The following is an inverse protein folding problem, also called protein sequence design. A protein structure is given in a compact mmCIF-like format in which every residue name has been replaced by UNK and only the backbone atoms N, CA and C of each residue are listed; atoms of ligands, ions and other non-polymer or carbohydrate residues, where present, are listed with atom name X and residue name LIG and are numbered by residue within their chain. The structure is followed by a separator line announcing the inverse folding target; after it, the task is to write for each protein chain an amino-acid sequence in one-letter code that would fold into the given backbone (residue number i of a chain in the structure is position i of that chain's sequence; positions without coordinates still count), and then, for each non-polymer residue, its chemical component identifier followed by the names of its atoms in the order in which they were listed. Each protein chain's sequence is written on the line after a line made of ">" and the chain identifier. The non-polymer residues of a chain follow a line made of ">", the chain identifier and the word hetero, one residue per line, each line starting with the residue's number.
data_IF_929093404243
#
_entry.id   IF_929093404243
#
_cell.length_a   1.000
_cell.length_b   1.000
_cell.length_c   1.000
_cell.angle_alpha   90.00
_cell.angle_beta   90.00
_cell.angle_gamma   90.00
#
_symmetry.space_group_name_H-M   'P 1'
#
loop_
_entity.id
_entity.type
_entity.pdbx_description
1 polymer ?
#
# COMPACT_ATOMS: atom_id res chain seq x y z
N UNK A 1 3.64 41.81 -0.03
CA UNK A 1 3.01 40.76 -1.39
C UNK A 1 4.10 40.03 -0.57
N UNK A 2 3.16 38.70 0.57
CA UNK A 2 4.25 37.69 1.04
C UNK A 2 4.16 36.81 0.13
N UNK A 3 4.58 36.07 -0.28
CA UNK A 3 5.47 34.61 -0.92
C UNK A 3 4.81 33.39 0.39
N UNK A 4 3.50 32.98 0.00
CA UNK A 4 3.13 31.92 0.13
C UNK A 4 3.68 30.56 -0.34
N UNK A 5 4.74 30.68 0.03
CA UNK A 5 5.61 28.70 -0.41
C UNK A 5 4.63 27.99 -0.64
N UNK A 6 4.92 27.53 -1.70
CA UNK A 6 3.27 26.78 -1.97
C UNK A 6 4.28 25.19 -1.07
N UNK A 7 3.79 24.95 -0.17
CA UNK A 7 3.73 23.57 0.47
C UNK A 7 3.22 22.26 -0.45
N UNK A 8 3.91 21.83 -0.78
CA UNK A 8 3.20 20.51 -1.37
C UNK A 8 2.86 19.74 -0.43
N UNK A 9 2.19 19.22 -0.17
CA UNK A 9 1.60 18.41 0.67
C UNK A 9 2.14 16.82 0.67
N UNK A 10 3.31 17.09 1.77
CA UNK A 10 4.30 15.99 2.09
C UNK A 10 3.83 14.77 3.18
N UNK A 11 3.76 13.44 2.68
CA UNK A 11 3.06 12.62 3.55
C UNK A 11 4.33 12.42 4.15
N UNK A 12 4.16 12.27 5.96
CA UNK A 12 5.55 11.39 6.66
C UNK A 12 5.44 10.21 6.44
N UNK A 13 6.44 9.32 5.66
CA UNK A 13 6.72 8.26 5.69
C UNK A 13 7.09 7.64 7.19
N UNK A 14 6.86 6.40 7.49
CA UNK A 14 7.72 5.80 8.34
C UNK A 14 9.27 5.51 7.62
N UNK A 15 10.23 5.23 8.49
CA UNK A 15 11.66 5.09 8.12
C UNK A 15 11.38 3.22 7.90
N UNK A 16 12.48 2.34 7.08
CA UNK A 16 11.90 1.55 6.69
C UNK A 16 12.47 0.46 7.77
N UNK A 17 12.94 0.55 9.03
CA UNK A 17 13.32 0.58 9.92
C UNK A 17 12.00 0.31 11.35
N UNK A 18 11.42 1.59 11.11
CA UNK A 18 10.03 1.52 11.87
C UNK A 18 9.15 0.28 11.24
N UNK A 19 8.75 0.71 9.69
CA UNK A 19 8.24 -0.63 9.06
C UNK A 19 7.83 -1.86 9.10
N UNK A 20 9.77 -2.06 8.91
CA UNK A 20 9.66 -3.90 9.39
C UNK A 20 8.81 -4.40 10.46
N UNK A 21 8.86 -3.35 11.52
CA UNK A 21 8.55 -4.27 12.67
C UNK A 21 6.81 -3.98 12.61
N UNK A 22 6.24 -3.64 12.07
CA UNK A 22 4.90 -3.60 11.13
C UNK A 22 4.53 -4.78 10.87
N UNK A 23 5.45 -5.42 10.11
CA UNK A 23 4.81 -6.06 9.00
C UNK A 23 4.95 -7.65 9.32
N UNK A 24 4.29 -8.66 9.50
CA UNK A 24 4.19 -9.91 9.86
C UNK A 24 4.96 -10.97 8.71
N UNK A 25 5.67 -11.69 9.92
CA UNK A 25 6.30 -12.83 9.23
C UNK A 25 5.70 -13.36 8.12
N UNK A 26 6.17 -13.92 7.28
CA UNK A 26 5.31 -14.63 6.65
C UNK A 26 4.63 -13.84 5.44
N UNK A 27 4.75 -12.36 5.37
CA UNK A 27 3.96 -11.74 4.53
C UNK A 27 4.19 -11.81 2.97
N UNK A 28 2.86 -12.24 2.28
CA UNK A 28 2.84 -12.85 0.68
C UNK A 28 3.98 -11.78 -0.33
N UNK A 29 4.03 -10.55 -0.05
CA UNK A 29 4.54 -9.53 -0.76
C UNK A 29 6.68 -9.65 -0.04
N UNK A 30 6.93 -10.43 -0.47
CA UNK A 30 8.28 -10.47 0.34
C UNK A 30 9.49 -9.53 -1.41
N UNK A 31 9.54 -9.05 -1.21
CA UNK A 31 10.43 -8.27 -2.53
C UNK A 31 11.99 -7.72 -2.16
N UNK A 32 12.03 -8.44 -0.79
CA UNK A 32 13.24 -7.82 -0.30
C UNK A 32 13.56 -6.56 -0.04
N UNK A 33 12.52 -5.73 -0.44
CA UNK A 33 12.68 -4.58 0.09
C UNK A 33 11.19 -3.92 0.31
N UNK A 34 11.29 -3.25 1.31
CA UNK A 34 9.55 -2.16 1.63
C UNK A 34 8.91 -1.44 0.75
N UNK A 35 7.95 -2.05 -0.30
CA UNK A 35 7.30 -0.98 -1.30
C UNK A 35 7.02 0.61 -0.20
N UNK A 36 7.00 1.12 -1.15
CA UNK A 36 6.85 2.87 -0.51
C UNK A 36 5.19 2.94 -0.61
N UNK A 37 4.45 2.00 -1.49
CA UNK A 37 2.82 1.99 -0.63
C UNK A 37 2.66 1.26 0.56
N UNK A 38 3.46 0.63 1.10
CA UNK A 38 3.18 -0.11 2.26
C UNK A 38 3.51 0.47 3.28
N UNK A 39 4.62 1.32 2.99
CA UNK A 39 4.74 2.53 3.94
C UNK A 39 4.41 3.83 3.90
N UNK A 40 3.51 4.33 2.60
CA UNK A 40 2.53 5.26 2.70
C UNK A 40 1.22 4.52 3.53
N UNK A 41 0.55 3.40 3.42
CA UNK A 41 -0.08 3.17 4.27
C UNK A 41 -0.07 2.76 5.58
N UNK A 42 0.84 2.36 5.77
CA UNK A 42 1.53 2.17 7.69
C UNK A 42 1.86 3.88 8.38
N UNK A 43 1.56 5.06 7.11
CA UNK A 43 2.04 6.40 7.84
C UNK A 43 0.23 6.82 8.37
N UNK A 44 -0.80 5.59 8.21
CA UNK A 44 -1.88 6.11 8.61
C UNK A 44 -2.34 4.97 9.79
N UNK A 45 -2.32 5.44 10.77
CA UNK A 45 -2.54 4.64 12.43
C UNK A 45 -3.85 3.73 12.10
N UNK A 46 -5.06 4.68 12.05
CA UNK A 46 -6.38 4.26 11.58
C UNK A 46 -6.86 3.68 10.50
N UNK A 47 -6.34 4.04 9.36
CA UNK A 47 -6.60 2.88 8.11
C UNK A 47 -6.09 2.06 8.04
N UNK A 48 -4.71 2.12 8.17
CA UNK A 48 -4.18 0.72 8.25
C UNK A 48 -4.60 -0.46 8.37
N UNK A 49 -5.15 -1.07 9.42
CA UNK A 49 -5.59 -2.18 9.93
C UNK A 49 -6.83 -2.46 9.01
N UNK A 50 -7.48 -1.47 8.79
CA UNK A 50 -9.08 -1.66 8.31
C UNK A 50 -8.62 -2.01 6.76
N UNK A 51 -7.75 -0.97 5.73
CA UNK A 51 -7.20 -1.22 4.67
C UNK A 51 -6.49 -2.77 4.54
N UNK A 52 -5.46 -3.18 5.29
CA UNK A 52 -4.70 -4.27 5.61
C UNK A 52 -5.52 -5.65 5.28
N UNK A 53 -7.16 -5.18 6.23
CA UNK A 53 -7.80 -6.44 5.73
C UNK A 53 -8.66 -6.57 4.83
N UNK A 54 -8.99 -5.65 4.63
CA UNK A 54 -9.74 -5.45 3.00
C UNK A 54 -9.00 -5.88 2.15
N UNK A 55 -7.43 -5.91 1.52
CA UNK A 55 -6.68 -6.08 0.92
C UNK A 55 -6.30 -7.20 1.27
N UNK A 56 -6.33 -7.84 2.47
CA UNK A 56 -6.26 -9.57 2.58
C UNK A 56 -7.18 -10.64 1.89
N UNK A 57 -8.71 -9.92 2.06
CA UNK A 57 -10.01 -10.21 1.65
C UNK A 57 -9.84 -10.28 0.16
N UNK A 58 -9.94 -9.65 -0.69
CA UNK A 58 -8.97 -9.07 -2.22
C UNK A 58 -8.31 -9.98 -2.49
N UNK A 59 -7.22 -10.12 -2.50
CA UNK A 59 -6.10 -10.92 -2.60
C UNK A 59 -5.84 -12.39 -1.94
N UNK A 60 -6.54 -12.65 -1.01
CA UNK A 60 -5.74 -13.88 -0.67
C UNK A 60 -7.27 -15.12 -0.13
N UNK A 61 -8.49 -14.52 0.54
CA UNK A 61 -9.24 -15.47 0.44
C UNK A 61 -10.31 -15.96 -0.58
N UNK A 62 -10.76 -17.34 0.05
CA UNK A 62 -11.04 -17.81 -1.39
C UNK A 62 -12.36 -17.19 -2.23
N UNK A 63 -12.21 -17.49 -3.34
CA UNK A 63 -13.06 -17.14 -4.34
C UNK A 63 -13.30 -17.43 -5.46
N UNK A 64 -13.91 -16.82 -6.76
CA UNK A 64 -13.81 -17.23 -8.07
C UNK A 64 -12.78 -16.99 -8.39
N UNK A 65 -12.64 -15.90 -8.46
CA UNK A 65 -11.24 -15.45 -9.09
C UNK A 65 -9.92 -16.49 -8.52
N UNK A 66 -8.70 -17.20 -8.95
CA UNK A 66 -7.65 -17.11 -8.44
C UNK A 66 -6.51 -16.21 -8.52
N UNK A 67 -4.96 -16.43 -7.98
CA UNK A 67 -4.51 -15.30 -7.92
C UNK A 67 -4.24 -14.40 -8.42
N UNK A 68 -3.59 -15.20 -9.81
CA UNK A 68 -3.31 -14.32 -11.39
C UNK A 68 -4.42 -13.69 -11.22
N UNK A 69 -5.87 -13.81 -11.45
CA UNK A 69 -6.96 -13.44 -11.87
C UNK A 69 -7.33 -12.08 -11.23
N UNK A 70 -6.99 -12.45 -10.01
CA UNK A 70 -6.73 -10.81 -9.09
C UNK A 70 -5.45 -9.94 -9.17
N UNK A 71 -4.14 -10.32 -9.82
CA UNK A 71 -3.41 -9.11 -9.87
C UNK A 71 -3.75 -8.81 -10.88
N UNK A 72 -4.54 -9.32 -12.37
CA UNK A 72 -4.86 -9.15 -13.64
C UNK A 72 -5.68 -7.79 -12.97
N UNK A 73 -6.70 -8.05 -12.50
CA UNK A 73 -7.74 -6.50 -12.10
C UNK A 73 -7.26 -5.58 -11.25
N UNK A 74 -6.03 -6.04 -10.22
CA UNK A 74 -5.11 -4.93 -9.79
C UNK A 74 -4.32 -4.11 -10.94
N UNK A 75 -3.71 -4.89 -11.71
CA UNK A 75 -3.20 -4.20 -12.87
C UNK A 75 -3.77 -3.10 -13.70
N UNK A 76 -5.49 -3.88 -14.26
CA UNK A 76 -6.46 -2.99 -14.96
C UNK A 76 -6.88 -1.53 -14.29
N UNK A 77 -6.92 -1.65 -13.12
CA UNK A 77 -7.55 -0.56 -12.10
C UNK A 77 -6.75 0.38 -11.86
N UNK A 78 -5.30 -0.18 -11.77
CA UNK A 78 -4.57 1.05 -11.32
C UNK A 78 -4.33 1.68 -12.86
N UNK A 79 -3.82 0.51 -13.65
CA UNK A 79 -3.65 1.36 -15.06
C UNK A 79 -4.74 2.96 -15.30
N UNK A 80 -5.93 1.72 -14.93
CA UNK A 80 -7.06 3.04 -15.39
C UNK A 80 -7.41 4.03 -14.29
N UNK A 81 -6.94 4.33 -13.69
CA UNK A 81 -6.60 5.18 -12.28
C UNK A 81 -5.78 6.36 -12.80
N UNK A 82 -4.37 5.66 -13.64
CA UNK A 82 -3.25 6.53 -13.82
C UNK A 82 -2.38 6.28 -12.88
N UNK A 83 -2.45 5.04 -11.48
CA UNK A 83 -1.55 5.15 -10.12
C UNK A 83 -0.46 4.15 -10.83
N UNK A 84 0.81 5.08 -10.78
CA UNK A 84 2.11 5.22 -10.90
C UNK A 84 3.06 4.07 -9.92
N UNK A 85 2.65 4.38 -8.39
CA UNK A 85 3.00 3.78 -6.98
C UNK A 85 3.62 2.61 -7.33
#
# INVERSE_FOLDING_TARGET
>A
MGTTAHRDAWVKLLREAEARLCIPAGYPYDFGFIPAMMRLVLAHDEIAPAFAALFGQIMFAPGRLDRREREMVAAVATAAQDCHY
#
